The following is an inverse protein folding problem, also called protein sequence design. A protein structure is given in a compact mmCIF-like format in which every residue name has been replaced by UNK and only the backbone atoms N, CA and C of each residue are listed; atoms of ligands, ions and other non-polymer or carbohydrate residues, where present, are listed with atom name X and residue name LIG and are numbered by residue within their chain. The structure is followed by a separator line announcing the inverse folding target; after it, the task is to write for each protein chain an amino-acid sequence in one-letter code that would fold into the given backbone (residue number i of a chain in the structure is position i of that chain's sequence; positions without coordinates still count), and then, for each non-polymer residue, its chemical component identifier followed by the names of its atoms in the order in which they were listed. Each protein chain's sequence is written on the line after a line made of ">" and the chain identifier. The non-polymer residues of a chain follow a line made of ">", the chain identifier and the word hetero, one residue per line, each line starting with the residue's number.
data_IF_915751178060
#
_entry.id   IF_915751178060
#
_cell.length_a   1.000
_cell.length_b   1.000
_cell.length_c   1.000
_cell.angle_alpha   90.00
_cell.angle_beta   90.00
_cell.angle_gamma   90.00
#
_symmetry.space_group_name_H-M   'P 1'
#
loop_
_entity.id
_entity.type
_entity.pdbx_description
1 polymer ?
#
# COMPACT_ATOMS: atom_id res chain seq x y z
N UNK A 1 -25.20 -46.37 11.89
CA UNK A 1 -23.94 -46.27 13.35
C UNK A 1 -23.35 -45.01 13.18
N UNK A 2 -23.13 -44.42 14.21
CA UNK A 2 -24.23 -43.85 15.54
C UNK A 2 -23.54 -42.45 15.49
N UNK A 3 -25.02 -41.37 15.47
CA UNK A 3 -24.97 -40.51 16.24
C UNK A 3 -24.95 -40.28 17.24
N UNK A 4 -24.38 -39.61 18.31
CA UNK A 4 -24.67 -39.26 19.61
C UNK A 4 -24.28 -38.20 20.10
N UNK A 5 -25.49 -37.38 20.31
CA UNK A 5 -25.95 -36.32 21.40
C UNK A 5 -25.28 -36.13 22.77
N UNK A 6 -24.82 -34.99 23.35
CA UNK A 6 -24.82 -34.73 24.92
C UNK A 6 -25.96 -34.87 25.49
N UNK A 7 -25.57 -35.26 26.71
CA UNK A 7 -26.91 -34.52 27.80
C UNK A 7 -26.27 -33.70 28.98
N UNK A 8 -26.86 -32.89 29.16
CA UNK A 8 -26.98 -31.94 30.37
C UNK A 8 -27.39 -32.46 31.66
N UNK A 9 -26.52 -32.80 32.50
CA UNK A 9 -26.97 -33.01 33.89
C UNK A 9 -27.24 -31.35 35.08
N UNK A 10 -27.93 -31.01 35.53
CA UNK A 10 -28.20 -30.12 36.97
C UNK A 10 -28.06 -31.30 38.01
N UNK A 11 -27.79 -30.25 39.24
CA UNK A 11 -27.95 -31.07 40.54
C UNK A 11 -27.77 -29.25 41.65
N UNK A 12 -28.67 -28.90 42.45
CA UNK A 12 -28.39 -27.89 43.33
C UNK A 12 -27.99 -28.52 44.74
N UNK A 13 -27.18 -28.05 45.67
CA UNK A 13 -27.22 -28.14 47.17
C UNK A 13 -27.59 -27.19 48.13
N UNK A 14 -28.41 -27.56 48.72
CA UNK A 14 -28.82 -26.85 49.86
C UNK A 14 -28.46 -26.23 50.80
N UNK A 15 -28.65 -25.04 51.60
CA UNK A 15 -29.16 -24.20 52.65
C UNK A 15 -27.91 -24.55 53.79
N UNK A 16 -27.49 -23.86 54.31
CA UNK A 16 -27.67 -23.03 55.74
C UNK A 16 -27.62 -21.34 56.22
N UNK A 17 -28.76 -20.79 56.90
CA UNK A 17 -28.50 -19.71 57.21
C UNK A 17 -27.92 -19.10 58.61
N UNK A 18 -27.70 -17.95 58.16
CA UNK A 18 -27.26 -16.92 59.65
C UNK A 18 -27.51 -15.32 59.42
N UNK A 19 -28.69 -15.09 59.72
CA UNK A 19 -29.28 -13.41 60.09
C UNK A 19 -28.57 -13.14 61.22
N UNK A 20 -27.65 -12.11 60.42
CA UNK A 20 -26.82 -10.75 61.48
C UNK A 20 -26.95 -9.37 61.39
N UNK A 21 -28.02 -8.45 62.04
CA UNK A 21 -27.99 -7.01 61.64
C UNK A 21 -26.87 -6.23 62.62
N UNK A 22 -26.61 -5.25 61.95
CA UNK A 22 -25.46 -4.51 62.68
C UNK A 22 -24.08 -4.64 62.18
N UNK A 23 -23.50 -3.55 61.95
CA UNK A 23 -23.21 -1.88 62.45
C UNK A 23 -22.11 -1.43 61.14
N UNK A 24 -22.57 -0.05 60.35
CA UNK A 24 -21.61 0.46 60.07
C UNK A 24 -20.19 1.19 60.55
N UNK A 25 -19.24 0.53 59.98
CA UNK A 25 -17.93 1.86 60.28
C UNK A 25 -17.85 2.52 59.09
N UNK A 26 -17.83 3.94 58.79
CA UNK A 26 -17.28 4.88 58.00
C UNK A 26 -16.59 4.42 56.32
N UNK A 27 -17.15 4.50 55.33
CA UNK A 27 -16.11 4.94 54.47
C UNK A 27 -14.74 5.59 54.53
N UNK A 28 -13.36 5.24 54.70
CA UNK A 28 -12.48 5.64 54.48
C UNK A 28 -12.15 6.26 53.19
N UNK A 29 -12.33 7.14 52.86
CA UNK A 29 -12.20 7.59 51.38
C UNK A 29 -10.24 7.05 51.33
N UNK A 30 -9.85 6.54 50.74
CA UNK A 30 -8.63 5.71 50.39
C UNK A 30 -8.66 7.28 48.98
N UNK A 31 -7.54 7.83 49.31
CA UNK A 31 -7.16 9.30 48.26
C UNK A 31 -6.58 8.34 47.21
N UNK A 32 -7.70 8.28 45.92
CA UNK A 32 -7.13 8.58 45.20
C UNK A 32 -5.84 9.18 44.57
N UNK A 33 -4.62 8.69 44.79
CA UNK A 33 -3.53 9.42 44.16
C UNK A 33 -3.32 9.80 42.42
N UNK A 34 -3.88 10.77 41.90
CA UNK A 34 -4.01 11.04 41.08
C UNK A 34 -2.81 10.78 40.26
N UNK A 35 -2.55 9.58 39.53
CA UNK A 35 -1.82 9.29 38.62
C UNK A 35 -1.50 10.66 37.64
N UNK A 36 -0.31 11.30 37.98
CA UNK A 36 0.41 12.46 37.30
C UNK A 36 -0.05 12.56 35.99
N UNK A 37 -0.62 13.93 35.45
CA UNK A 37 -0.40 13.71 33.62
C UNK A 37 0.72 13.06 32.89
N UNK A 38 0.72 12.14 32.08
CA UNK A 38 0.89 11.71 31.13
C UNK A 38 2.76 12.40 30.80
N UNK A 39 3.79 11.92 31.44
CA UNK A 39 4.53 12.72 30.34
C UNK A 39 4.84 12.36 29.57
N UNK A 40 4.66 13.96 28.61
CA UNK A 40 4.55 13.75 27.29
C UNK A 40 6.27 12.88 26.44
N UNK A 41 6.10 12.53 26.09
CA UNK A 41 7.63 11.15 25.84
C UNK A 41 8.00 12.06 24.64
N UNK A 42 9.23 13.01 25.73
CA UNK A 42 10.02 13.54 24.85
C UNK A 42 10.81 13.01 23.75
N UNK A 43 10.31 12.57 22.58
CA UNK A 43 10.62 12.06 21.59
C UNK A 43 12.73 12.76 20.74
N UNK A 44 13.15 11.57 20.91
CA UNK A 44 14.90 11.97 20.79
C UNK A 44 14.96 11.67 19.14
N UNK A 45 15.99 12.70 18.78
CA UNK A 45 16.06 12.50 17.60
C UNK A 45 17.16 11.81 17.76
N UNK A 46 18.49 10.35 16.86
CA UNK A 46 18.80 9.77 16.59
C UNK A 46 19.40 10.18 14.93
N UNK A 47 20.98 10.30 15.12
CA UNK A 47 21.28 10.52 14.02
C UNK A 47 22.10 8.89 13.26
N UNK A 48 22.79 8.64 12.16
CA UNK A 48 23.16 7.59 11.55
C UNK A 48 23.92 7.93 10.12
N UNK A 49 25.45 7.83 10.30
CA UNK A 49 26.51 8.51 9.24
C UNK A 49 27.37 7.43 9.33
N UNK A 50 27.79 7.36 7.92
CA UNK A 50 29.05 5.94 7.95
C UNK A 50 30.19 6.45 8.35
N UNK A 51 30.68 7.98 7.79
CA UNK A 51 31.80 8.45 8.74
C UNK A 51 32.24 8.91 10.17
N UNK A 52 31.28 8.33 11.02
CA UNK A 52 31.06 8.63 12.02
C UNK A 52 30.67 9.86 12.57
N UNK A 53 30.01 10.87 12.43
CA UNK A 53 29.48 12.39 12.55
C UNK A 53 28.41 11.57 13.53
N UNK A 54 27.82 10.81 13.10
CA UNK A 54 26.64 10.59 14.06
C UNK A 54 26.24 9.46 15.33
N UNK A 55 25.40 9.47 15.85
CA UNK A 55 25.16 8.26 17.05
C UNK A 55 25.60 7.07 16.56
N UNK A 56 25.41 6.50 15.73
CA UNK A 56 25.40 5.68 14.60
C UNK A 56 26.36 5.37 13.62
N UNK A 57 26.84 4.41 12.86
CA UNK A 57 26.79 3.97 11.88
C UNK A 57 26.21 3.17 11.16
N UNK A 58 25.26 2.13 12.12
CA UNK A 58 24.20 1.20 11.50
C UNK A 58 22.34 1.65 11.41
N UNK A 59 22.16 1.77 10.93
CA UNK A 59 20.22 1.82 10.60
C UNK A 59 20.52 1.33 11.63
N UNK A 60 20.36 -0.44 11.35
CA UNK A 60 19.19 -1.01 12.39
C UNK A 60 19.75 -1.04 13.70
N UNK A 61 21.44 -0.20 13.98
CA UNK A 61 22.05 -0.42 15.50
C UNK A 61 20.89 1.16 16.03
N UNK A 62 20.45 2.01 15.03
CA UNK A 62 19.69 3.03 15.46
C UNK A 62 18.50 2.62 15.84
N UNK A 63 18.09 1.94 15.09
CA UNK A 63 16.26 1.19 15.32
C UNK A 63 16.37 0.64 16.71
N UNK A 64 17.40 -0.38 16.63
CA UNK A 64 17.05 -1.03 18.27
C UNK A 64 17.83 -0.24 19.24
N UNK A 65 18.34 0.87 19.58
CA UNK A 65 18.55 1.74 20.61
C UNK A 65 16.60 2.69 20.61
N UNK A 66 16.34 3.14 19.38
CA UNK A 66 15.23 3.76 19.68
C UNK A 66 14.19 3.64 20.20
N UNK A 67 13.57 4.43 21.15
CA UNK A 67 12.28 4.46 21.64
C UNK A 67 11.35 4.62 20.80
N UNK A 68 9.81 4.26 20.77
CA UNK A 68 8.84 4.78 20.62
C UNK A 68 8.42 6.26 20.60
N UNK A 69 8.09 6.71 18.81
CA UNK A 69 8.22 8.29 18.88
C UNK A 69 9.24 8.90 18.98
N UNK A 70 10.60 8.07 18.75
CA UNK A 70 11.92 8.70 18.06
C UNK A 70 11.82 8.80 16.07
N UNK A 71 12.53 9.85 16.32
CA UNK A 71 13.43 9.95 14.68
C UNK A 71 14.53 9.59 14.66
N UNK A 72 14.71 8.83 13.82
CA UNK A 72 16.29 8.28 12.59
C UNK A 72 16.49 9.60 11.95
N UNK A 73 17.63 9.95 11.98
CA UNK A 73 17.91 10.84 10.63
C UNK A 73 19.32 10.10 9.67
N UNK A 74 19.28 9.78 8.80
CA UNK A 74 20.27 8.96 8.18
C UNK A 74 21.07 9.92 7.08
N UNK A 75 22.37 10.24 7.54
CA UNK A 75 23.00 11.09 6.29
C UNK A 75 23.52 9.88 5.16
N UNK A 76 23.66 10.75 3.77
CA UNK A 76 23.84 10.09 2.81
C UNK A 76 25.14 8.83 2.46
N UNK A 77 24.71 7.73 2.21
CA UNK A 77 25.32 6.46 1.99
C UNK A 77 24.71 5.44 1.77
N UNK A 78 25.75 4.61 1.13
CA UNK A 78 25.74 2.73 0.98
C UNK A 78 25.79 2.24 2.17
N UNK A 79 24.13 1.92 2.84
CA UNK A 79 24.06 0.84 3.49
C UNK A 79 24.33 -0.29 3.83
N UNK A 80 25.22 -1.12 3.42
CA UNK A 80 25.06 -2.47 3.07
C UNK A 80 24.30 -3.61 4.86
N UNK A 81 23.10 -3.37 4.97
CA UNK A 81 22.54 -4.05 6.11
C UNK A 81 21.05 -4.32 5.58
N UNK A 82 20.35 -5.47 6.31
CA UNK A 82 19.01 -6.09 6.31
C UNK A 82 18.47 -5.55 7.78
N UNK A 83 17.23 -4.43 7.20
CA UNK A 83 16.82 -3.37 8.29
C UNK A 83 15.44 -3.92 8.44
N UNK A 84 14.80 -4.37 9.61
CA UNK A 84 13.80 -4.74 10.91
C UNK A 84 13.22 -3.79 11.82
N UNK A 85 12.39 -3.08 11.26
CA UNK A 85 11.91 -2.25 12.39
C UNK A 85 10.70 -3.08 12.88
N UNK A 86 11.23 -3.43 14.28
CA UNK A 86 10.46 -4.89 15.07
C UNK A 86 9.76 -4.17 16.27
N UNK A 87 8.35 -3.84 16.80
CA UNK A 87 7.97 -3.76 17.64
C UNK A 87 7.75 -2.33 18.65
N UNK A 88 7.97 -1.38 17.20
CA UNK A 88 8.04 0.48 17.65
C UNK A 88 6.79 0.90 17.16
N UNK A 89 6.49 1.80 18.05
CA UNK A 89 5.14 2.57 17.23
C UNK A 89 5.88 4.26 17.44
N UNK A 90 4.93 4.81 16.16
CA UNK A 90 5.66 6.11 16.04
C UNK A 90 7.08 6.56 15.57
N UNK A 91 7.63 5.63 15.33
CA UNK A 91 9.23 5.99 14.67
C UNK A 91 8.94 6.40 13.73
N UNK A 92 10.14 7.61 13.16
CA UNK A 92 10.42 8.18 11.91
C UNK A 92 11.95 7.86 11.15
N UNK A 93 11.82 7.57 10.08
CA UNK A 93 13.03 7.09 9.61
C UNK A 93 13.27 7.78 8.58
N UNK A 94 14.10 8.55 8.46
CA UNK A 94 14.03 10.28 7.73
C UNK A 94 15.85 9.90 6.49
N UNK A 95 16.03 9.55 5.58
CA UNK A 95 17.18 9.88 4.60
C UNK A 95 17.58 11.28 4.00
N UNK A 96 18.33 11.57 3.88
CA UNK A 96 18.75 12.55 2.93
C UNK A 96 17.88 13.06 1.73
N UNK A 97 17.61 12.05 1.23
CA UNK A 97 17.38 11.70 -0.37
C UNK A 97 17.88 10.68 -0.80
N UNK A 98 16.35 10.06 -1.96
CA UNK A 98 16.63 8.85 -2.38
C UNK A 98 17.62 8.83 -3.20
N UNK A 99 18.75 9.88 -3.64
CA UNK A 99 19.91 9.28 -4.19
C UNK A 99 20.86 9.53 -3.40
N UNK A 100 20.69 9.66 -2.13
CA UNK A 100 21.75 10.14 -1.19
C UNK A 100 21.89 8.81 -0.34
N UNK A 101 20.61 8.06 0.34
CA UNK A 101 20.48 7.25 1.15
C UNK A 101 20.30 6.24 0.41
N UNK A 102 21.74 4.78 0.55
CA UNK A 102 20.85 4.18 -0.17
C UNK A 102 21.31 2.18 0.64
N UNK A 103 20.17 1.64 0.68
CA UNK A 103 20.09 0.47 1.43
C UNK A 103 19.74 -0.62 0.38
N UNK A 104 21.19 -1.55 0.70
CA UNK A 104 21.42 -2.58 -0.64
C UNK A 104 21.40 -4.25 -0.01
N UNK A 105 20.78 -4.25 1.24
CA UNK A 105 20.59 -5.58 1.61
C UNK A 105 22.22 -6.58 2.10
N UNK A 106 21.65 -7.75 2.15
CA UNK A 106 22.83 -8.67 2.29
C UNK A 106 22.49 -9.75 1.37
N UNK A 107 22.07 -9.78 0.49
CA UNK A 107 21.73 -10.60 -0.75
C UNK A 107 20.81 -11.31 -0.58
N UNK A 108 20.35 -11.30 0.68
CA UNK A 108 18.86 -12.38 1.10
C UNK A 108 17.81 -11.43 0.95
N UNK A 109 16.65 -12.65 1.03
CA UNK A 109 15.06 -11.74 1.01
C UNK A 109 15.22 -11.39 1.43
N UNK A 110 14.20 -9.55 1.48
CA UNK A 110 14.15 -8.71 2.37
C UNK A 110 15.01 -7.99 2.66
N UNK A 111 15.26 -6.40 2.04
CA UNK A 111 16.18 -6.21 2.27
C UNK A 111 15.61 -5.07 3.71
N UNK A 112 14.14 -4.43 3.50
CA UNK A 112 13.40 -3.71 4.58
C UNK A 112 12.95 -4.49 5.39
N UNK A 113 12.27 -4.78 6.45
CA UNK A 113 11.11 -5.05 7.03
C UNK A 113 10.63 -4.20 7.90
N UNK A 114 9.02 -4.40 7.78
CA UNK A 114 8.36 -3.64 9.18
C UNK A 114 7.08 -4.22 9.56
N UNK A 115 7.49 -4.36 11.07
CA UNK A 115 7.09 -5.47 11.67
C UNK A 115 7.21 -7.05 11.32
N UNK A 116 7.30 -8.27 11.97
CA UNK A 116 7.80 -9.35 12.17
C UNK A 116 6.45 -9.87 12.74
N UNK A 117 6.15 -11.21 12.09
CA UNK A 117 5.19 -11.96 12.74
C UNK A 117 5.47 -12.30 13.32
N UNK A 118 4.51 -12.85 15.17
CA UNK A 118 3.25 -12.24 15.33
C UNK A 118 3.05 -10.90 15.44
N UNK A 119 4.11 -10.40 15.14
CA UNK A 119 3.98 -8.97 15.96
C UNK A 119 4.19 -7.81 15.28
N UNK A 120 3.16 -7.03 14.97
CA UNK A 120 3.03 -5.79 13.81
C UNK A 120 4.09 -4.49 14.26
N UNK A 121 4.65 -3.62 13.39
CA UNK A 121 4.89 -2.32 14.04
C UNK A 121 3.63 -1.02 13.98
N UNK A 122 3.76 -0.15 14.50
CA UNK A 122 2.52 0.90 14.37
C UNK A 122 3.12 2.44 13.87
N UNK A 123 2.01 3.00 13.58
CA UNK A 123 2.64 4.85 13.03
C UNK A 123 3.92 4.56 12.47
N UNK A 124 4.33 3.73 11.81
CA UNK A 124 5.84 4.07 11.18
C UNK A 124 5.78 4.70 10.34
N UNK A 125 7.02 5.85 10.37
CA UNK A 125 7.46 6.11 9.00
C UNK A 125 8.49 6.14 8.23
N UNK A 126 8.69 5.61 7.05
CA UNK A 126 9.95 6.01 6.38
C UNK A 126 10.04 7.01 5.08
N UNK A 127 11.45 7.63 4.70
CA UNK A 127 11.02 8.85 3.75
C UNK A 127 12.58 8.92 3.62
N UNK A 128 12.55 9.32 1.74
CA UNK A 128 13.73 10.07 1.38
C UNK A 128 14.99 8.74 1.42
N UNK A 129 15.04 7.45 1.17
CA UNK A 129 15.78 6.51 0.85
C UNK A 129 15.46 5.87 -0.26
N UNK A 130 16.57 4.65 -0.86
CA UNK A 130 16.52 4.07 -1.63
C UNK A 130 16.61 2.36 -1.08
N UNK A 131 15.61 1.69 -1.32
CA UNK A 131 16.02 0.09 -1.22
C UNK A 131 16.57 -0.44 -2.19
N UNK A 132 17.52 -0.92 -2.43
CA UNK A 132 17.85 -1.90 -3.58
C UNK A 132 17.38 -3.46 -3.17
N UNK A 133 17.23 -3.84 -3.82
CA UNK A 133 16.89 -5.24 -4.06
C UNK A 133 17.08 -6.04 -5.23
N UNK A 134 17.72 -7.28 -5.68
CA UNK A 134 18.00 -7.46 -6.94
C UNK A 134 16.41 -8.24 -7.32
N UNK A 135 15.79 -7.65 -7.60
CA UNK A 135 14.13 -7.97 -8.23
C UNK A 135 13.16 -8.80 -7.26
N UNK A 136 13.66 -9.69 -5.95
CA UNK A 136 12.83 -9.96 -5.26
C UNK A 136 12.03 -8.93 -4.28
N UNK A 137 11.80 -9.32 -2.68
CA UNK A 137 11.35 -9.03 -1.78
C UNK A 137 12.31 -7.81 -1.32
N UNK A 138 11.59 -6.41 -1.82
CA UNK A 138 12.44 -5.16 -1.59
C UNK A 138 12.14 -4.48 0.36
N UNK A 139 10.97 -4.08 0.24
CA UNK A 139 10.26 -3.88 1.30
C UNK A 139 9.23 -4.84 1.51
N UNK A 140 9.19 -5.56 3.19
CA UNK A 140 8.31 -6.52 3.67
C UNK A 140 7.42 -5.79 5.01
N UNK A 141 6.16 -5.57 4.81
CA UNK A 141 5.35 -4.95 6.48
C UNK A 141 4.46 -6.19 6.20
N UNK A 142 4.33 -6.38 7.51
CA UNK A 142 3.64 -7.42 8.38
C UNK A 142 3.22 -7.56 9.74
N UNK A 143 2.11 -7.31 9.27
CA UNK A 143 0.81 -7.02 11.16
C UNK A 143 1.30 -5.64 11.45
N UNK A 144 0.34 -4.82 11.94
CA UNK A 144 0.46 -3.71 12.59
C UNK A 144 -0.26 -2.87 11.65
N UNK A 145 -0.48 -1.10 12.13
CA UNK A 145 -1.14 -0.31 11.28
C UNK A 145 0.21 1.21 11.17
N UNK A 146 -0.97 2.05 9.99
CA UNK A 146 -0.13 3.22 9.93
C UNK A 146 0.80 3.04 9.57
N UNK A 147 1.57 2.44 8.47
CA UNK A 147 2.77 2.21 7.73
C UNK A 147 3.02 3.48 6.91
N UNK A 148 3.83 4.35 6.77
CA UNK A 148 3.92 5.25 5.81
C UNK A 148 5.45 5.24 4.88
N UNK A 149 5.39 5.42 3.83
CA UNK A 149 6.40 5.23 3.04
C UNK A 149 5.98 6.52 2.07
N UNK A 150 6.83 7.17 2.01
CA UNK A 150 6.79 8.67 1.03
C UNK A 150 8.34 8.60 0.36
N UNK A 151 7.98 8.89 -0.89
CA UNK A 151 9.92 9.64 -1.41
C UNK A 151 10.38 8.42 -1.41
N UNK A 152 10.40 7.11 -1.43
CA UNK A 152 11.24 5.96 -1.42
C UNK A 152 11.32 5.83 -2.81
N UNK A 153 12.43 5.47 -2.73
CA UNK A 153 12.80 4.32 -4.41
C UNK A 153 12.84 2.60 -3.93
N UNK A 154 12.42 2.23 -4.40
CA UNK A 154 12.55 0.18 -4.32
C UNK A 154 12.65 -0.23 -5.36
N UNK A 155 13.71 -0.84 -5.42
CA UNK A 155 14.29 -1.81 -6.71
C UNK A 155 13.97 -3.00 -6.39
N UNK A 156 12.68 -3.56 -6.61
CA UNK A 156 11.99 -5.14 -5.88
C UNK A 156 10.73 -4.78 -5.54
N UNK A 157 9.94 -6.04 -4.68
CA UNK A 157 8.64 -5.85 -4.57
C UNK A 157 8.72 -4.90 -3.26
N UNK A 158 7.22 -4.30 -3.01
CA UNK A 158 7.14 -3.88 -1.48
C UNK A 158 5.73 -4.23 -1.50
N UNK A 159 5.74 -5.62 -0.58
CA UNK A 159 4.48 -6.28 -0.09
C UNK A 159 3.98 -6.10 1.62
N UNK A 160 2.76 -5.67 1.52
CA UNK A 160 2.03 -5.65 3.19
C UNK A 160 1.17 -6.76 3.22
N UNK A 161 1.04 -7.86 4.08
CA UNK A 161 0.18 -8.91 4.44
C UNK A 161 -0.07 -8.53 6.19
N UNK A 162 -1.36 -8.40 5.89
CA UNK A 162 -2.14 -8.12 7.26
C UNK A 162 -2.06 -6.81 8.30
N UNK A 163 -1.85 -6.09 7.07
CA UNK A 163 -1.61 -4.48 7.65
C UNK A 163 -2.62 -3.47 7.26
N UNK A 164 -3.03 -2.85 8.80
CA UNK A 164 -4.28 -1.98 8.33
C UNK A 164 -3.44 -0.77 7.87
N UNK A 165 -3.93 0.31 6.87
CA UNK A 165 -3.69 1.83 6.95
C UNK A 165 -2.00 2.15 6.55
N UNK A 166 -1.49 1.36 5.32
CA UNK A 166 -0.54 1.34 4.43
C UNK A 166 -0.67 2.64 3.47
N UNK A 167 0.05 3.57 3.69
CA UNK A 167 0.55 4.15 2.52
C UNK A 167 1.70 4.81 2.00
N UNK A 168 1.67 4.69 0.71
CA UNK A 168 2.70 4.72 -0.20
C UNK A 168 2.36 5.98 -1.25
N UNK A 169 3.18 7.20 -0.73
CA UNK A 169 2.94 8.71 -1.51
C UNK A 169 5.16 8.92 -2.20
N UNK A 170 4.33 9.34 -3.42
CA UNK A 170 5.90 10.02 -4.26
C UNK A 170 6.79 8.58 -4.11
N UNK A 171 6.42 7.63 -4.64
CA UNK A 171 7.43 6.38 -4.16
C UNK A 171 7.69 6.01 -6.00
N UNK A 172 8.94 5.68 -6.41
CA UNK A 172 9.14 4.84 -7.35
C UNK A 172 9.39 3.71 -7.42
N UNK A 173 8.57 2.50 -7.67
CA UNK A 173 8.89 1.22 -7.26
C UNK A 173 8.82 0.51 -8.39
N UNK A 174 9.85 -0.38 -8.62
CA UNK A 174 10.51 -1.07 -9.85
C UNK A 174 11.30 -2.01 -10.17
N UNK A 175 11.18 -2.90 -10.62
CA UNK A 175 12.30 -3.88 -11.21
C UNK A 175 12.18 -4.56 -10.34
N UNK A 176 10.77 -5.18 -10.31
CA UNK A 176 11.00 -6.37 -9.29
C UNK A 176 10.60 -7.75 -10.29
N UNK A 177 10.90 -9.08 -9.82
CA UNK A 177 10.89 -10.44 -11.11
C UNK A 177 9.66 -10.72 -10.77
N UNK A 178 8.70 -10.24 -9.91
CA UNK A 178 7.13 -10.53 -10.08
C UNK A 178 6.17 -9.00 -9.91
N UNK A 179 5.90 -8.80 -8.76
CA UNK A 179 4.82 -7.88 -8.81
C UNK A 179 5.87 -6.25 -8.04
N UNK A 180 4.98 -5.44 -8.21
CA UNK A 180 5.86 -4.12 -7.58
C UNK A 180 5.20 -3.91 -6.15
N UNK A 181 3.97 -4.01 -6.37
CA UNK A 181 3.36 -3.76 -5.07
C UNK A 181 2.26 -4.48 -4.52
N UNK A 182 2.21 -5.44 -3.78
CA UNK A 182 1.16 -6.52 -3.17
C UNK A 182 0.89 -6.26 -1.96
N UNK A 183 -0.73 -6.47 -1.79
CA UNK A 183 -1.54 -6.96 -0.64
C UNK A 183 -2.28 -7.65 -0.05
N UNK A 184 -1.81 -8.48 0.51
CA UNK A 184 -2.96 -9.36 1.10
C UNK A 184 -3.54 -9.46 2.52
N UNK A 185 -4.59 -9.55 2.45
CA UNK A 185 -5.40 -9.28 3.43
C UNK A 185 -4.64 -7.63 4.04
N UNK A 186 -4.53 -6.75 3.54
CA UNK A 186 -4.45 -5.68 3.95
C UNK A 186 -4.91 -4.30 3.45
N UNK A 187 -5.01 -2.74 4.11
CA UNK A 187 -5.70 -1.50 3.99
C UNK A 187 -4.92 -0.64 3.35
N UNK A 188 -4.83 0.18 2.28
CA UNK A 188 -3.76 1.31 1.96
C UNK A 188 -4.36 2.41 1.10
N UNK A 189 -3.69 2.80 0.48
CA UNK A 189 -3.32 4.08 -0.08
C UNK A 189 -2.25 4.18 -1.09
N UNK A 190 -1.99 4.08 -2.28
CA UNK A 190 -1.01 4.43 -3.33
C UNK A 190 -1.37 5.99 -3.83
N UNK A 191 -0.69 6.63 -3.84
CA UNK A 191 -0.69 7.86 -4.63
C UNK A 191 0.44 8.68 -4.69
N UNK A 192 0.94 9.35 -5.97
CA UNK A 192 1.38 9.81 -6.80
C UNK A 192 2.53 8.92 -7.13
N UNK A 193 2.14 7.32 -6.74
CA UNK A 193 3.63 6.39 -7.13
C UNK A 193 4.27 6.84 -8.69
N UNK A 194 5.29 6.09 -9.22
CA UNK A 194 5.39 5.75 -10.25
C UNK A 194 5.72 4.29 -10.21
N UNK A 195 5.39 3.08 -11.03
CA UNK A 195 5.41 1.58 -10.55
C UNK A 195 6.00 1.18 -12.00
N UNK A 196 7.04 0.83 -12.10
CA UNK A 196 7.62 0.45 -13.14
C UNK A 196 8.44 -1.28 -13.59
N UNK A 197 8.29 -1.88 -14.94
CA UNK A 197 9.27 -3.04 -15.18
C UNK A 197 8.57 -4.08 -14.20
N UNK A 198 7.62 -4.54 -14.15
CA UNK A 198 7.53 -5.63 -13.25
C UNK A 198 6.84 -6.81 -13.93
N UNK A 199 6.52 -8.09 -13.40
CA UNK A 199 5.58 -9.11 -13.78
C UNK A 199 4.21 -8.53 -14.01
N UNK A 200 3.69 -8.01 -12.49
CA UNK A 200 2.02 -7.69 -12.17
C UNK A 200 2.41 -5.29 -11.39
N UNK A 201 1.85 -5.05 -11.79
CA UNK A 201 2.17 -3.24 -11.65
C UNK A 201 1.86 -3.63 -9.70
N UNK A 202 0.78 -3.53 -9.29
CA UNK A 202 -0.35 -3.36 -8.36
C UNK A 202 -0.92 -5.30 -7.97
N UNK A 203 -0.98 -5.73 -7.27
CA UNK A 203 -1.64 -6.98 -6.80
C UNK A 203 -2.86 -6.59 -5.82
N UNK A 204 -3.80 -6.86 -5.50
CA UNK A 204 -4.52 -6.60 -4.69
C UNK A 204 -5.24 -8.10 -3.98
N UNK A 205 -5.07 -9.05 -3.38
CA UNK A 205 -5.63 -9.95 -2.77
C UNK A 205 -6.47 -10.55 -1.47
N UNK A 206 -6.97 -11.72 -1.46
CA UNK A 206 -7.94 -11.71 0.14
C UNK A 206 -8.92 -10.61 -0.16
N UNK A 207 -9.14 -10.17 1.57
CA UNK A 207 -9.47 -9.32 1.97
C UNK A 207 -9.48 -7.36 1.93
N UNK A 208 -8.67 -7.17 1.40
CA UNK A 208 -7.80 -5.74 1.36
C UNK A 208 -8.58 -5.21 0.31
N UNK A 209 -8.32 -3.57 1.26
CA UNK A 209 -9.32 -2.91 0.42
C UNK A 209 -8.35 -1.62 0.28
N UNK A 210 -8.04 -1.17 -0.90
CA UNK A 210 -6.89 -0.06 -1.37
C UNK A 210 -7.56 0.97 -2.28
N UNK A 211 -6.78 2.18 -1.77
CA UNK A 211 -7.20 3.11 -3.14
C UNK A 211 -5.80 3.06 -4.05
N UNK A 212 -5.75 3.18 -5.20
CA UNK A 212 -4.92 3.83 -6.15
C UNK A 212 -5.13 5.33 -6.74
N UNK A 213 -4.90 5.99 -6.55
CA UNK A 213 -4.91 7.50 -6.95
C UNK A 213 -3.80 8.03 -7.57
N UNK A 214 -4.14 8.53 -8.87
CA UNK A 214 -3.13 9.25 -9.70
C UNK A 214 -1.16 8.71 -9.38
N UNK A 215 -1.43 7.51 -9.86
CA UNK A 215 -0.49 6.59 -10.00
C UNK A 215 -0.51 6.18 -11.43
N UNK A 216 1.09 5.91 -11.77
CA UNK A 216 1.69 6.20 -13.30
C UNK A 216 1.88 4.62 -13.13
N UNK A 217 1.49 3.53 -13.34
CA UNK A 217 1.93 2.27 -13.61
C UNK A 217 1.85 2.02 -14.90
N UNK A 218 3.14 1.25 -15.61
CA UNK A 218 3.89 1.35 -16.39
C UNK A 218 4.82 0.20 -16.85
N UNK A 219 5.03 -0.45 -18.25
CA UNK A 219 5.74 -1.31 -18.50
C UNK A 219 5.90 -2.81 -17.64
N UNK A 220 4.46 -2.99 -17.23
CA UNK A 220 4.41 -4.55 -16.44
C UNK A 220 4.22 -5.43 -17.70
N UNK A 221 4.91 -6.74 -17.22
CA UNK A 221 4.76 -8.03 -18.43
C UNK A 221 3.19 -8.58 -18.45
N UNK A 222 2.16 -8.18 -17.52
CA UNK A 222 0.99 -8.68 -16.87
C UNK A 222 0.31 -7.40 -16.86
N UNK A 223 -0.83 -7.73 -16.22
CA UNK A 223 -1.74 -6.34 -15.69
C UNK A 223 -1.02 -5.28 -14.82
N UNK A 224 -1.54 -3.97 -14.97
CA UNK A 224 -0.54 -2.75 -14.19
C UNK A 224 -1.72 -2.98 -12.89
N UNK A 225 -2.82 -3.17 -12.73
CA UNK A 225 -3.54 -4.25 -11.43
C UNK A 225 -3.90 -5.32 -11.78
N UNK A 226 -3.93 -6.61 -10.83
CA UNK A 226 -4.60 -7.42 -10.85
C UNK A 226 -5.29 -7.73 -9.28
N UNK A 227 -7.09 -7.52 -9.72
CA UNK A 227 -7.88 -7.86 -8.12
C UNK A 227 -7.84 -9.28 -8.40
N UNK A 228 -7.68 -10.02 -6.87
CA UNK A 228 -8.48 -11.23 -6.55
C UNK A 228 -9.36 -11.51 -5.74
N UNK A 229 -9.31 -12.98 -5.50
CA UNK A 229 -10.84 -13.09 -4.42
C UNK A 229 -12.01 -12.09 -4.49
N UNK A 230 -12.05 -11.49 -3.18
CA UNK A 230 -12.99 -11.02 -2.30
C UNK A 230 -12.39 -9.46 -2.13
N UNK A 231 -11.24 -9.03 -2.83
CA UNK A 231 -10.44 -7.50 -2.69
C UNK A 231 -11.68 -6.45 -3.42
N UNK A 232 -11.15 -5.23 -2.71
CA UNK A 232 -12.14 -4.31 -2.78
C UNK A 232 -11.05 -3.20 -3.38
N UNK A 233 -11.34 -2.33 -4.55
CA UNK A 233 -10.12 -1.13 -4.62
C UNK A 233 -11.06 0.33 -5.31
N UNK A 234 -9.93 1.31 -5.29
CA UNK A 234 -11.00 2.19 -5.68
C UNK A 234 -10.11 2.98 -6.77
N UNK A 235 -9.60 2.74 -7.97
CA UNK A 235 -9.12 3.51 -8.79
C UNK A 235 -9.02 4.75 -9.66
N UNK A 236 -8.84 5.46 -9.13
CA UNK A 236 -9.37 7.42 -9.19
C UNK A 236 -8.04 7.66 -10.33
N UNK A 237 -7.81 8.51 -11.25
CA UNK A 237 -7.48 9.18 -12.17
C UNK A 237 -5.78 8.60 -11.86
N UNK A 238 -6.11 7.14 -12.38
CA UNK A 238 -4.53 6.76 -12.53
C UNK A 238 -4.08 6.56 -14.17
N UNK A 239 -2.69 6.26 -14.36
CA UNK A 239 -2.58 6.30 -15.81
C UNK A 239 -1.91 4.61 -15.75
N UNK A 240 -2.22 4.24 -16.48
CA UNK A 240 -2.04 2.61 -16.78
C UNK A 240 -1.70 2.58 -17.87
N UNK A 241 -0.77 2.63 -18.14
CA UNK A 241 0.07 2.32 -20.06
C UNK A 241 1.26 1.55 -20.00
N UNK A 242 1.23 0.83 -21.33
CA UNK A 242 2.13 0.20 -21.87
C UNK A 242 2.56 -0.84 -21.22
N UNK A 243 1.20 -1.74 -20.57
CA UNK A 243 1.60 -3.19 -19.79
C UNK A 243 0.77 -3.96 -20.83
N UNK A 244 1.04 -5.84 -20.33
CA UNK A 244 0.05 -6.42 -20.88
C UNK A 244 -1.12 -6.44 -21.17
N UNK A 245 -1.52 -5.58 -19.40
CA UNK A 245 -3.30 -5.31 -19.48
C UNK A 245 -3.26 -4.05 -18.63
N UNK A 246 -4.75 -3.20 -18.64
CA UNK A 246 -4.38 -2.58 -17.48
C UNK A 246 -5.02 -2.93 -16.38
N UNK A 247 -6.50 -3.57 -15.79
CA UNK A 247 -6.88 -3.87 -15.36
C UNK A 247 -7.45 -5.10 -15.58
N UNK A 248 -7.21 -6.71 -14.45
CA UNK A 248 -7.76 -7.43 -14.06
C UNK A 248 -8.51 -7.76 -13.09
N UNK A 249 -9.76 -7.85 -12.95
CA UNK A 249 -11.00 -8.07 -12.13
C UNK A 249 -11.15 -9.64 -11.40
N UNK A 250 -11.02 -10.47 -10.94
CA UNK A 250 -11.41 -11.89 -10.91
C UNK A 250 -11.92 -12.14 -9.82
N UNK A 251 -12.35 -13.59 -9.66
CA UNK A 251 -13.77 -14.19 -8.83
C UNK A 251 -14.50 -12.90 -8.46
N UNK A 252 -14.39 -12.33 -7.21
CA UNK A 252 -15.83 -11.77 -6.50
C UNK A 252 -15.39 -10.02 -5.98
N UNK A 253 -13.89 -9.52 -6.86
CA UNK A 253 -13.52 -8.19 -6.52
C UNK A 253 -14.43 -7.71 -7.07
N UNK A 254 -14.45 -6.63 -6.26
CA UNK A 254 -15.35 -5.43 -6.50
C UNK A 254 -14.36 -3.97 -6.63
N UNK A 255 -14.53 -3.03 -7.54
CA UNK A 255 -14.03 -2.12 -8.17
C UNK A 255 -14.75 -1.15 -8.44
N UNK A 256 -14.14 0.44 -8.08
CA UNK A 256 -14.41 1.54 -8.21
C UNK A 256 -13.41 2.44 -9.26
N UNK A 257 -13.87 2.32 -10.70
CA UNK A 257 -12.28 2.62 -11.37
C UNK A 257 -13.20 3.84 -12.46
N UNK A 258 -12.50 5.10 -12.05
CA UNK A 258 -13.15 6.55 -12.06
C UNK A 258 -11.84 7.36 -12.70
N UNK A 259 -12.13 8.12 -13.67
CA UNK A 259 -11.49 9.17 -14.27
C UNK A 259 -9.67 8.64 -14.65
N UNK A 260 -9.22 7.37 -14.61
CA UNK A 260 -8.41 6.93 -15.04
C UNK A 260 -7.82 7.05 -16.61
N UNK A 261 -6.95 6.74 -17.21
CA UNK A 261 -6.23 6.49 -18.72
C UNK A 261 -5.99 5.45 -18.56
N UNK A 262 -6.19 4.30 -19.45
CA UNK A 262 -5.46 3.04 -19.75
C UNK A 262 -5.44 2.94 -21.23
N UNK A 263 -4.13 2.45 -21.73
CA UNK A 263 -3.43 2.63 -22.73
C UNK A 263 -2.25 1.63 -23.37
N UNK A 264 -2.49 1.47 -24.50
CA UNK A 264 -0.88 0.82 -25.41
C UNK A 264 -1.20 -0.30 -24.40
N UNK A 265 -1.73 -1.39 -24.06
CA UNK A 265 -1.87 -2.54 -23.50
C UNK A 265 -2.72 -3.81 -24.43
N UNK A 266 -2.34 -5.06 -24.08
CA UNK A 266 -3.50 -5.83 -24.90
C UNK A 266 -4.45 -5.84 -24.61
N UNK A 267 -4.77 -5.97 -23.05
CA UNK A 267 -6.77 -5.51 -22.72
C UNK A 267 -6.30 -4.05 -22.14
N UNK A 268 -7.35 -3.62 -22.05
CA UNK A 268 -7.52 -2.14 -21.35
C UNK A 268 -8.55 -3.05 -20.02
N UNK A 269 -9.81 -3.43 -19.71
CA UNK A 269 -9.68 -4.20 -18.52
C UNK A 269 -10.63 -5.34 -18.76
N UNK A 270 -9.96 -6.54 -18.39
CA UNK A 270 -10.52 -7.35 -17.97
C UNK A 270 -11.41 -7.93 -16.87
N UNK A 271 -12.27 -8.42 -17.60
CA UNK A 271 -13.75 -9.14 -16.46
C UNK A 271 -13.64 -10.68 -16.52
N UNK A 272 -13.57 -11.05 -15.06
CA UNK A 272 -14.35 -12.42 -14.78
C UNK A 272 -15.66 -11.98 -14.32
N UNK A 273 -16.48 -13.39 -14.34
CA UNK A 273 -17.93 -13.45 -14.34
C UNK A 273 -18.52 -13.09 -13.17
N UNK A 274 -17.51 -13.30 -12.12
CA UNK A 274 -18.59 -12.89 -10.62
C UNK A 274 -17.69 -11.83 -9.91
N UNK A 275 -16.72 -10.71 -10.83
CA UNK A 275 -16.62 -9.76 -10.97
C UNK A 275 -16.98 -8.67 -10.69
N UNK A 276 -17.22 -7.02 -9.56
CA UNK A 276 -18.10 -6.74 -9.92
C UNK A 276 -17.80 -4.71 -9.78
N UNK A 277 -17.95 -4.05 -10.92
CA UNK A 277 -16.99 -2.98 -11.31
C UNK A 277 -17.84 -1.83 -11.74
N UNK A 278 -18.08 -1.04 -10.77
CA UNK A 278 -18.21 0.85 -12.01
C UNK A 278 -17.34 1.14 -12.72
N UNK A 279 -17.64 1.49 -13.61
CA UNK A 279 -16.85 2.56 -14.02
C UNK A 279 -17.19 3.81 -14.84
N UNK A 280 -16.98 4.76 -14.73
CA UNK A 280 -17.08 6.07 -15.39
C UNK A 280 -15.86 6.88 -15.41
N UNK A 281 -15.98 7.54 -16.69
CA UNK A 281 -15.17 8.98 -16.49
C UNK A 281 -13.68 7.93 -16.97
N UNK A 282 -13.30 6.90 -17.60
CA UNK A 282 -12.08 6.31 -18.07
C UNK A 282 -11.85 6.83 -19.85
N UNK A 283 -10.62 6.67 -19.78
CA UNK A 283 -10.36 7.11 -21.36
C UNK A 283 -9.62 5.37 -22.10
N UNK A 284 -9.87 4.95 -22.38
CA UNK A 284 -9.49 3.56 -22.93
C UNK A 284 -8.71 3.80 -24.42
N UNK A 285 -7.50 3.74 -24.80
CA UNK A 285 -7.38 3.69 -26.08
C UNK A 285 -5.97 3.20 -26.67
N UNK A 286 -5.82 2.82 -27.94
CA UNK A 286 -4.56 2.28 -27.68
C UNK A 286 -4.27 0.86 -27.87
N UNK A 287 -5.47 0.09 -27.35
CA UNK A 287 -5.39 -1.37 -26.72
C UNK A 287 -6.31 -2.00 -27.49
N UNK A 288 -5.84 -3.40 -27.16
CA UNK A 288 -6.56 -4.66 -28.71
C UNK A 288 -7.46 -4.73 -28.29
N UNK A 289 -8.02 -4.73 -27.13
CA UNK A 289 -9.10 -4.69 -26.89
C UNK A 289 -9.81 -4.12 -25.11
N UNK A 290 -10.60 -2.91 -25.04
CA UNK A 290 -11.05 -2.15 -24.23
C UNK A 290 -11.43 -2.61 -22.80
N UNK A 291 -12.53 -3.64 -23.53
CA UNK A 291 -13.12 -4.03 -22.03
C UNK A 291 -13.41 -5.56 -22.80
N UNK A 292 -12.62 -6.86 -22.10
CA UNK A 292 -12.53 -8.14 -22.59
C UNK A 292 -13.10 -9.05 -21.16
N UNK A 293 -14.07 -10.25 -21.70
CA UNK A 293 -14.55 -11.09 -20.67
C UNK A 293 -13.29 -12.05 -20.83
N UNK A 294 -12.54 -13.22 -19.48
CA UNK A 294 -12.50 -13.77 -19.70
C UNK A 294 -12.70 -14.89 -20.28
N UNK A 295 -11.78 -16.24 -21.05
CA UNK A 295 -12.45 -17.08 -21.91
C UNK A 295 -11.37 -18.34 -22.30
N UNK A 296 -11.42 -19.11 -23.24
CA UNK A 296 -10.70 -19.47 -24.08
C UNK A 296 -11.36 -19.64 -25.66
N UNK A 297 -11.26 -18.93 -26.68
CA UNK A 297 -10.76 -17.32 -26.26
C UNK A 297 -11.24 -15.82 -25.92
N UNK A 298 -10.60 -15.10 -25.41
CA UNK A 298 -11.52 -14.39 -24.38
C UNK A 298 -12.21 -13.40 -25.65
N UNK A 299 -13.01 -13.07 -25.29
CA UNK A 299 -14.35 -12.28 -25.51
C UNK A 299 -14.48 -11.19 -25.43
N UNK A 300 -14.92 -9.96 -26.43
CA UNK A 300 -14.99 -8.31 -26.06
C UNK A 300 -16.18 -8.45 -25.34
N UNK A 301 -16.22 -7.20 -24.19
CA UNK A 301 -17.47 -7.06 -23.44
C UNK A 301 -17.96 -5.58 -23.33
N UNK A 302 -18.30 -5.09 -24.39
CA UNK A 302 -18.94 -3.53 -24.44
C UNK A 302 -19.72 -3.43 -23.59
N UNK A 303 -20.56 -4.30 -23.05
CA UNK A 303 -22.01 -4.22 -22.40
C UNK A 303 -21.38 -3.28 -20.55
N UNK A 304 -19.91 -3.92 -20.57
CA UNK A 304 -19.28 -3.76 -19.22
C UNK A 304 -18.66 -2.15 -19.10
N UNK A 305 -18.32 -1.38 -20.45
CA UNK A 305 -18.03 -0.44 -20.47
C UNK A 305 -18.91 0.70 -19.55
N UNK A 306 -18.18 2.04 -19.10
CA UNK A 306 -18.74 2.77 -18.43
C UNK A 306 -19.34 3.46 -19.15
N UNK A 307 -20.67 3.98 -19.00
CA UNK A 307 -21.66 5.03 -19.87
C UNK A 307 -20.77 6.20 -20.28
N UNK A 308 -19.51 6.88 -19.39
CA UNK A 308 -19.44 8.01 -19.68
C UNK A 308 -17.59 7.93 -19.67
N UNK A 309 -17.38 6.68 -20.06
CA UNK A 309 -16.05 5.82 -20.25
C UNK A 309 -15.68 6.73 -22.03
N UNK A 310 -14.39 7.17 -22.79
CA UNK A 310 -14.29 7.87 -23.42
C UNK A 310 -12.97 6.84 -24.58
N UNK A 311 -13.11 6.90 -25.55
CA UNK A 311 -11.87 6.03 -26.35
C UNK A 311 -10.98 7.35 -27.30
N UNK A 312 -10.83 8.29 -26.77
CA UNK A 312 -9.61 9.39 -27.36
C UNK A 312 -8.05 8.81 -26.96
N UNK A 313 -7.34 9.59 -27.60
CA UNK A 313 -5.89 8.96 -27.38
C UNK A 313 -5.30 10.19 -26.53
N UNK A 314 -4.81 9.47 -25.20
CA UNK A 314 -4.34 11.00 -24.25
C UNK A 314 -3.81 12.08 -24.67
N UNK A 315 -2.95 12.37 -25.41
CA UNK A 315 -2.06 13.16 -26.35
C UNK A 315 -0.95 13.39 -25.14
N UNK A 316 -0.39 12.30 -24.83
CA UNK A 316 0.93 12.59 -23.70
C UNK A 316 1.60 13.59 -24.62
N UNK A 317 2.52 14.12 -23.81
CA UNK A 317 4.23 15.19 -23.80
C UNK A 317 5.08 13.91 -24.59
N UNK A 318 5.38 12.96 -24.13
CA UNK A 318 6.28 11.63 -24.64
C UNK A 318 6.61 10.80 -24.30
N UNK A 319 5.43 9.58 -24.12
CA UNK A 319 5.55 8.30 -23.81
C UNK A 319 6.29 7.41 -23.48
N UNK A 320 7.01 7.79 -24.70
CA UNK A 320 8.50 6.49 -24.89
C UNK A 320 9.54 6.57 -24.29
N UNK A 321 9.49 8.43 -23.37
CA UNK A 321 10.13 8.72 -22.39
C UNK A 321 10.29 8.53 -20.85
N UNK A 322 8.59 8.16 -21.09
CA UNK A 322 8.52 8.34 -19.71
C UNK A 322 7.28 9.12 -18.81
N UNK A 323 7.04 9.83 -19.70
CA UNK A 323 6.59 11.34 -19.65
C UNK A 323 5.11 11.40 -19.76
N UNK A 324 4.40 10.94 -18.76
CA UNK A 324 2.68 10.86 -19.09
C UNK A 324 2.06 12.08 -19.17
N UNK A 325 2.95 13.41 -18.49
CA UNK A 325 1.61 13.93 -18.56
C UNK A 325 1.35 14.17 -19.74
N UNK A 326 0.04 15.40 -20.12
CA UNK A 326 -1.16 15.23 -20.66
C UNK A 326 -0.31 16.88 -21.68
N UNK A 327 -0.37 16.74 -22.99
CA UNK A 327 -0.20 18.15 -23.68
C UNK A 327 -1.59 19.01 -23.22
N UNK A 328 -1.42 20.62 -23.44
CA UNK A 328 -2.09 21.55 -22.93
C UNK A 328 -3.54 21.36 -23.51
N UNK A 329 -3.53 20.89 -25.17
CA UNK A 329 -4.82 20.65 -25.76
C UNK A 329 -5.63 19.12 -25.75
N UNK A 330 -5.00 18.56 -24.72
CA UNK A 330 -5.63 17.08 -24.47
C UNK A 330 -7.01 16.89 -24.50
N UNK A 331 -7.23 16.19 -25.08
CA UNK A 331 -9.19 15.68 -25.03
C UNK A 331 -9.12 15.08 -23.21
N UNK A 332 -8.53 15.30 -22.47
CA UNK A 332 -8.43 14.49 -21.18
C UNK A 332 -8.69 15.22 -20.34
N UNK A 333 -8.72 16.78 -20.84
CA UNK A 333 -8.84 17.77 -19.88
C UNK A 333 -10.59 17.79 -19.88
N UNK A 334 -10.85 18.31 -18.29
CA UNK A 334 -11.94 18.81 -17.97
C UNK A 334 -13.63 17.78 -18.76
N UNK A 335 -13.12 16.53 -18.39
CA UNK A 335 -13.64 15.33 -18.52
C UNK A 335 -14.68 14.58 -17.18
N UNK A 336 -15.99 15.16 -17.20
CA UNK A 336 -17.12 15.02 -16.05
C UNK A 336 -16.51 16.15 -15.26
N UNK A 337 -16.30 15.35 -14.01
CA UNK A 337 -16.01 15.91 -12.99
C UNK A 337 -14.52 16.17 -12.70
N UNK A 338 -13.90 15.32 -13.41
CA UNK A 338 -11.99 16.01 -13.48
C UNK A 338 -11.67 16.49 -14.05
N UNK A 339 -10.91 17.48 -13.73
CA UNK A 339 -10.26 18.65 -14.03
C UNK A 339 -9.13 17.82 -15.51
N UNK A 340 -9.06 16.90 -15.27
CA UNK A 340 -7.95 15.95 -16.46
C UNK A 340 -7.75 14.55 -15.47
N UNK A 341 -8.07 13.68 -16.48
CA UNK A 341 -7.81 12.33 -16.60
C UNK A 341 -6.54 11.96 -16.78
N UNK A 342 -6.29 10.70 -16.04
CA UNK A 342 -5.18 10.21 -15.46
C UNK A 342 -4.22 10.69 -14.10
N UNK A 343 -2.89 10.44 -14.30
CA UNK A 343 -1.91 10.66 -13.30
C UNK A 343 -1.97 12.24 -12.68
N UNK A 344 -0.84 12.25 -13.75
CA UNK A 344 -0.35 13.80 -14.12
C UNK A 344 -1.08 14.99 -14.69
N UNK A 345 -0.86 16.22 -13.66
CA UNK A 345 -1.40 17.00 -14.02
C UNK A 345 -1.00 17.46 -15.69
N UNK A 346 -1.66 18.19 -16.81
CA UNK A 346 -1.27 18.72 -18.37
C UNK A 346 0.16 19.21 -18.24
N UNK A 347 0.48 19.53 -18.66
CA UNK A 347 1.50 20.69 -19.11
C UNK A 347 1.21 22.03 -19.12
N UNK A 348 1.47 22.68 -18.82
CA UNK A 348 1.22 24.34 -18.99
C UNK A 348 1.25 25.20 -20.38
N UNK A 349 0.35 25.62 -20.71
CA UNK A 349 0.05 25.97 -22.47
C UNK A 349 0.68 26.79 -22.68
N UNK A 350 1.93 27.23 -22.26
CA UNK A 350 3.20 27.78 -22.13
C UNK A 350 4.50 28.16 -21.15
N UNK A 351 5.41 27.98 -21.43
CA UNK A 351 7.27 27.83 -21.34
C UNK A 351 7.71 29.29 -20.29
#
# INVERSE_FOLDING_TARGET
>A
MIVQHMPTTFRPGLFLGALMLCVLPELAFANTEERSPSEALVSSVWQVALDGSGHFTSIQEAIDQAASGDTILIKGGIYAEDVTVHSKEGLSIIGEGMDLVVLTGKKRVGTLHIGKWPYGATNVTIQDLSVIQHGGLGVGIFNGRGVRLTRIRVNGMVFSQQVQDVHLEDCVIGDSETTGVAFADSTGILSGNLIYHNDHGVAIGGNSDVTLRRNVITQSLYEAVLMTDQSKARLIQNTLAQNGGGAAFQDDAQADVQGNIVTQSAVGFLFFPGSHTTLAFNALSGNQGDYVMTGTPPTPAPDRAGKTDVQFSPGFVSPENGDFRLQSDSSMIQVGAFPYLGALPPVSSNP
#
